data_IF_649352794438
#
_entry.id   IF_649352794438
#
_cell.length_a   1.000
_cell.length_b   1.000
_cell.length_c   1.000
_cell.angle_alpha   90.00
_cell.angle_beta   90.00
_cell.angle_gamma   90.00
#
_symmetry.space_group_name_H-M   'P 1'
#
loop_
_entity.id
_entity.type
_entity.pdbx_description
1 polymer ?
#
# COMPACT_ATOMS: atom_id res chain seq x y z
N UNK A 1 -14.18 -19.41 -4.69
CA UNK A 1 -14.79 -19.12 -3.40
C UNK A 1 -14.86 -17.26 -3.60
N UNK A 2 -16.39 -16.88 -3.32
CA UNK A 2 -16.50 -15.77 -3.17
C UNK A 2 -16.21 -15.32 -1.77
N UNK A 3 -15.36 -14.07 -2.39
CA UNK A 3 -14.95 -13.32 -1.05
C UNK A 3 -15.46 -11.61 -1.01
N UNK A 4 -16.11 -11.38 -0.10
CA UNK A 4 -16.34 -10.03 0.37
C UNK A 4 -14.66 -9.16 1.09
N UNK A 5 -13.91 -8.67 0.18
CA UNK A 5 -12.88 -7.55 0.78
C UNK A 5 -13.80 -6.32 1.04
N UNK A 6 -12.85 -5.75 2.04
CA UNK A 6 -13.12 -4.90 3.06
C UNK A 6 -11.82 -4.17 3.12
N UNK A 7 -11.99 -2.72 2.33
CA UNK A 7 -10.57 -1.96 2.97
C UNK A 7 -10.84 -0.37 3.38
N UNK A 8 -11.00 -0.45 5.11
CA UNK A 8 -11.53 0.79 5.57
C UNK A 8 -10.11 1.66 6.18
N UNK A 9 -10.70 3.06 5.03
CA UNK A 9 -9.21 4.29 5.47
C UNK A 9 -9.84 5.15 6.60
N UNK A 10 -9.17 5.82 6.72
CA UNK A 10 -9.06 7.15 7.91
C UNK A 10 -11.07 7.76 7.78
N UNK A 11 -11.11 7.94 6.44
CA UNK A 11 -12.58 8.81 6.27
C UNK A 11 -13.50 8.33 4.80
N UNK A 12 -13.09 6.85 4.96
CA UNK A 12 -13.84 6.01 3.49
C UNK A 12 -13.53 4.40 3.86
N UNK A 13 -14.22 3.80 3.04
CA UNK A 13 -14.45 2.13 3.33
C UNK A 13 -14.20 1.78 1.18
N UNK A 14 -13.57 1.27 1.28
CA UNK A 14 -13.53 0.24 -0.38
C UNK A 14 -14.20 -0.66 -0.14
N UNK A 15 -14.70 -1.57 -0.97
CA UNK A 15 -15.25 -3.43 -1.03
C UNK A 15 -15.28 -3.77 -2.30
N UNK A 16 -14.97 -5.16 -2.67
CA UNK A 16 -14.84 -5.87 -3.40
C UNK A 16 -15.34 -7.15 -3.29
N UNK A 17 -16.67 -7.63 -3.89
CA UNK A 17 -16.73 -9.24 -3.83
C UNK A 17 -16.12 -9.60 -5.36
N UNK A 18 -15.39 -10.71 -5.34
CA UNK A 18 -14.82 -11.54 -6.02
C UNK A 18 -14.71 -12.96 -6.01
N UNK A 19 -14.69 -13.65 -6.90
CA UNK A 19 -14.25 -14.59 -6.82
C UNK A 19 -13.01 -15.89 -6.97
N UNK A 20 -12.18 -15.91 -6.02
CA UNK A 20 -10.85 -16.40 -5.86
C UNK A 20 -10.19 -17.36 -6.98
N UNK A 21 -10.98 -18.28 -7.67
CA UNK A 21 -10.68 -18.83 -8.44
C UNK A 21 -10.68 -18.23 -10.26
N UNK A 22 -11.20 -17.72 -10.24
CA UNK A 22 -11.76 -17.18 -11.86
C UNK A 22 -11.01 -15.56 -11.85
N UNK A 23 -10.99 -14.76 -10.74
CA UNK A 23 -10.75 -13.73 -10.35
C UNK A 23 -11.58 -12.72 -11.14
N UNK A 24 -13.24 -12.70 -11.18
CA UNK A 24 -13.78 -12.48 -11.80
C UNK A 24 -14.77 -11.36 -10.25
N UNK A 25 -14.99 -10.23 -10.57
CA UNK A 25 -15.59 -9.07 -9.67
C UNK A 25 -17.33 -8.71 -9.97
N UNK A 26 -17.74 -9.76 -8.99
CA UNK A 26 -19.32 -9.65 -9.14
C UNK A 26 -19.80 -8.06 -8.71
N UNK A 27 -18.99 -7.09 -7.50
CA UNK A 27 -19.62 -6.23 -6.83
C UNK A 27 -18.22 -5.55 -6.49
N UNK A 28 -18.24 -4.43 -6.48
CA UNK A 28 -17.40 -2.95 -6.16
C UNK A 28 -17.85 -1.30 -5.68
N UNK A 29 -17.50 -1.47 -4.90
CA UNK A 29 -17.88 0.36 -4.47
C UNK A 29 -17.20 0.70 -3.71
N UNK A 30 -17.28 2.03 -3.29
CA UNK A 30 -16.84 2.69 -1.87
C UNK A 30 -17.57 3.31 -1.33
N UNK A 31 -17.75 3.93 0.01
CA UNK A 31 -17.97 4.96 0.85
C UNK A 31 -17.08 5.94 1.12
N UNK A 32 -17.79 7.26 0.97
CA UNK A 32 -16.43 8.42 1.20
C UNK A 32 -17.35 9.18 1.97
N UNK A 33 -16.27 9.88 2.32
CA UNK A 33 -16.30 11.54 3.82
C UNK A 33 -17.18 10.56 4.66
N UNK A 34 -16.49 9.64 5.58
CA UNK A 34 -17.40 8.98 6.63
C UNK A 34 -16.78 9.56 8.11
N UNK A 35 -17.46 10.08 8.59
CA UNK A 35 -17.35 11.32 9.87
C UNK A 35 -17.83 12.35 9.54
N UNK A 36 -18.20 12.77 8.06
CA UNK A 36 -19.42 14.00 7.97
C UNK A 36 -20.69 13.64 7.99
N UNK A 37 -21.01 15.02 7.66
CA UNK A 37 -22.49 14.90 7.97
C UNK A 37 -23.70 14.25 6.55
N UNK A 38 -22.85 14.21 5.29
CA UNK A 38 -23.00 13.73 4.20
C UNK A 38 -21.72 12.90 3.71
N UNK A 39 -22.26 12.03 3.51
CA UNK A 39 -21.02 10.82 2.88
C UNK A 39 -22.11 10.16 1.18
N UNK A 40 -20.77 9.73 0.39
CA UNK A 40 -21.16 9.28 -1.00
C UNK A 40 -20.99 7.65 -0.67
N UNK A 41 -22.06 7.57 -0.87
CA UNK A 41 -22.09 5.56 -1.23
C UNK A 41 -22.01 5.45 -2.78
N UNK A 42 -21.03 4.52 -3.57
CA UNK A 42 -20.82 4.04 -4.98
C UNK A 42 -20.46 2.76 -4.61
N UNK A 43 -21.18 2.43 -5.89
CA UNK A 43 -21.89 0.81 -6.32
C UNK A 43 -21.78 0.68 -7.45
N UNK A 44 -21.01 -0.65 -8.07
CA UNK A 44 -21.36 -1.18 -9.38
C UNK A 44 -21.16 -2.64 -9.09
N UNK A 45 -22.02 -3.28 -10.16
CA UNK A 45 -21.75 -4.80 -10.03
C UNK A 45 -21.63 -5.10 -11.78
N UNK A 46 -21.06 -6.62 -12.03
CA UNK A 46 -20.70 -7.04 -13.36
C UNK A 46 -20.16 -6.03 -13.97
N UNK A 47 -19.22 -5.36 -13.68
CA UNK A 47 -18.19 -4.40 -14.53
C UNK A 47 -19.09 -3.29 -15.15
N UNK A 48 -20.58 -3.49 -14.34
CA UNK A 48 -21.31 -1.98 -14.91
C UNK A 48 -20.78 -0.39 -14.34
N UNK A 49 -22.05 0.35 -14.92
CA UNK A 49 -21.73 1.76 -14.54
C UNK A 49 -21.48 1.56 -12.88
N UNK A 50 -21.40 2.70 -12.60
CA UNK A 50 -21.22 3.35 -11.19
C UNK A 50 -22.29 4.17 -10.61
N UNK A 51 -23.30 3.53 -10.04
CA UNK A 51 -23.88 4.66 -9.34
C UNK A 51 -23.44 4.91 -7.72
N UNK A 52 -24.12 6.26 -7.71
CA UNK A 52 -24.06 7.11 -6.61
C UNK A 52 -25.35 7.78 -5.92
N UNK A 53 -25.13 7.54 -4.68
CA UNK A 53 -26.37 7.66 -3.57
C UNK A 53 -25.53 9.02 -2.39
N UNK A 54 -26.01 10.18 -2.04
CA UNK A 54 -25.43 10.83 -0.96
C UNK A 54 -26.07 10.04 0.40
N UNK A 55 -25.30 9.33 0.98
CA UNK A 55 -25.99 8.37 2.44
C UNK A 55 -25.34 9.50 3.60
N UNK A 56 -25.91 9.27 5.01
CA UNK A 56 -24.98 9.77 5.99
C UNK A 56 -24.30 8.60 6.76
N UNK A 57 -22.38 8.67 6.53
CA UNK A 57 -22.14 7.81 7.42
C UNK A 57 -21.13 8.63 8.50
N UNK A 58 -21.74 8.86 9.54
CA UNK A 58 -21.31 8.94 11.26
C UNK A 58 -19.96 8.29 11.00
N UNK A 59 -20.25 6.84 10.80
CA UNK A 59 -18.32 6.18 11.30
C UNK A 59 -18.19 5.05 10.35
N UNK A 60 -17.54 3.95 10.41
CA UNK A 60 -16.99 3.24 9.62
C UNK A 60 -17.80 1.74 9.90
N UNK A 61 -18.88 1.85 11.09
CA UNK A 61 -19.60 0.68 11.32
C UNK A 61 -20.93 0.98 10.01
N UNK A 62 -21.42 2.17 10.50
CA UNK A 62 -23.06 2.67 9.49
C UNK A 62 -22.10 2.22 7.51
N UNK A 63 -20.92 2.96 7.46
CA UNK A 63 -20.80 2.40 6.25
C UNK A 63 -20.20 1.05 5.51
N UNK A 64 -20.16 0.14 6.28
CA UNK A 64 -19.87 -1.02 6.16
C UNK A 64 -21.34 -1.83 6.31
N UNK A 65 -22.50 -1.02 7.02
CA UNK A 65 -23.75 -1.55 7.10
C UNK A 65 -24.53 -1.50 6.08
N UNK A 66 -24.54 -0.07 5.12
CA UNK A 66 -24.84 0.19 4.21
C UNK A 66 -24.26 -0.66 2.83
N UNK A 67 -22.80 -1.12 2.64
CA UNK A 67 -22.47 -2.14 2.38
C UNK A 67 -22.95 -3.69 1.91
N UNK A 68 -23.28 -4.43 3.07
CA UNK A 68 -23.73 -5.18 3.65
C UNK A 68 -25.43 -5.09 2.43
N UNK A 69 -26.03 -4.00 3.13
CA UNK A 69 -27.75 -4.14 3.00
C UNK A 69 -27.75 -3.90 1.34
N UNK A 70 -26.53 -3.38 0.37
CA UNK A 70 -26.35 -3.60 -0.97
C UNK A 70 -26.27 -4.80 -1.55
N UNK A 71 -25.50 -5.63 -0.94
CA UNK A 71 -24.83 -7.07 -1.85
C UNK A 71 -26.20 -7.88 -1.49
N UNK A 72 -27.26 -7.67 -0.03
CA UNK A 72 -28.29 -8.19 0.67
C UNK A 72 -29.44 -8.36 -0.62
N UNK A 73 -29.38 -7.26 -1.43
CA UNK A 73 -30.22 -7.11 -2.67
C UNK A 73 -29.49 -8.12 -3.99
N UNK A 74 -28.73 -8.55 -3.79
CA UNK A 74 -27.97 -9.45 -4.88
C UNK A 74 -28.39 -10.71 -4.89
N UNK A 75 -27.96 -11.25 -6.08
CA UNK A 75 -28.14 -12.61 -5.92
C UNK A 75 -26.60 -13.41 -5.46
N UNK A 76 -25.94 -13.04 -5.14
CA UNK A 76 -24.41 -12.78 -5.07
C UNK A 76 -24.36 -13.78 -3.44
N UNK A 77 -23.48 -14.91 -3.28
CA UNK A 77 -23.75 -15.51 -2.01
C UNK A 77 -21.86 -15.11 -1.82
N UNK A 78 -21.75 -14.75 -0.42
CA UNK A 78 -20.66 -14.34 0.57
C UNK A 78 -19.78 -15.91 1.19
N UNK A 79 -19.17 -16.13 0.92
CA UNK A 79 -18.29 -17.10 1.57
C UNK A 79 -17.16 -17.18 2.59
N UNK A 80 -16.97 -15.71 2.41
CA UNK A 80 -15.98 -15.29 3.65
C UNK A 80 -15.54 -13.95 3.53
N UNK A 81 -15.11 -13.25 4.81
CA UNK A 81 -14.97 -11.92 4.62
C UNK A 81 -13.29 -11.64 4.63
N UNK A 82 -12.72 -10.85 3.32
CA UNK A 82 -10.94 -10.32 4.17
C UNK A 82 -11.48 -9.02 4.77
N UNK A 83 -10.17 -8.56 5.66
CA UNK A 83 -10.68 -7.04 6.12
C UNK A 83 -8.77 -6.71 5.93
N UNK A 84 -8.57 -5.98 4.97
CA UNK A 84 -7.51 -4.90 5.36
C UNK A 84 -6.89 -4.57 6.63
N UNK A 85 -6.04 -4.71 7.33
CA UNK A 85 -5.62 -3.53 8.64
C UNK A 85 -4.40 -3.20 8.54
N UNK A 86 -3.62 -1.81 8.61
CA UNK A 86 -3.15 -1.22 8.22
C UNK A 86 -1.88 -1.50 9.08
N UNK A 87 -1.66 -1.81 10.19
CA UNK A 87 -1.09 -2.28 11.54
C UNK A 87 -0.96 -3.34 12.29
N UNK A 88 -0.31 -4.41 11.83
CA UNK A 88 -0.76 -5.54 12.55
C UNK A 88 0.33 -5.69 14.00
N UNK A 89 1.35 -4.64 13.95
CA UNK A 89 2.27 -4.55 15.31
C UNK A 89 3.36 -5.76 15.22
N UNK A 90 3.68 -6.10 16.70
CA UNK A 90 4.49 -7.39 16.83
C UNK A 90 3.80 -8.55 16.76
N UNK A 91 2.35 -8.10 16.51
CA UNK A 91 0.99 -9.75 17.09
C UNK A 91 1.12 -10.84 15.63
N UNK A 92 1.23 -10.06 14.56
CA UNK A 92 1.28 -10.69 13.08
C UNK A 92 2.45 -10.74 12.47
N UNK A 93 2.60 -12.05 12.17
CA UNK A 93 3.27 -12.03 10.59
C UNK A 93 2.87 -12.66 9.29
N UNK A 94 1.43 -13.33 9.75
CA UNK A 94 0.64 -13.30 8.90
C UNK A 94 -0.37 -13.06 8.81
N UNK A 95 -1.47 -14.02 8.24
CA UNK A 95 -3.36 -12.98 7.92
C UNK A 95 -3.93 -14.09 9.14
N UNK A 96 -4.81 -13.99 10.00
CA UNK A 96 -5.14 -14.65 10.64
C UNK A 96 -6.85 -14.37 10.68
N UNK A 97 -7.23 -15.93 11.59
CA UNK A 97 -8.88 -15.50 11.18
C UNK A 97 -9.22 -14.95 12.34
N UNK A 98 -10.44 -14.27 12.21
CA UNK A 98 -10.39 -13.48 13.75
C UNK A 98 -11.77 -14.15 14.82
N UNK A 99 -10.99 -14.26 15.45
CA UNK A 99 -11.30 -14.51 16.75
C UNK A 99 -11.67 -13.15 18.10
N UNK A 100 -12.27 -13.41 19.17
CA UNK A 100 -11.74 -11.90 20.06
C UNK A 100 -10.65 -12.40 20.77
N UNK A 101 -9.84 -13.07 20.64
CA UNK A 101 -7.90 -12.89 20.94
C UNK A 101 -7.49 -11.79 20.00
N UNK A 102 -7.66 -12.22 18.50
CA UNK A 102 -7.32 -11.53 17.43
C UNK A 102 -8.00 -10.19 17.12
N UNK A 103 -9.06 -9.80 17.66
CA UNK A 103 -9.60 -8.60 18.12
C UNK A 103 -8.84 -8.31 19.18
N UNK A 104 -8.98 -8.31 19.88
CA UNK A 104 -8.15 -7.56 21.19
C UNK A 104 -6.25 -7.38 20.62
N UNK A 105 -5.77 -8.19 20.21
CA UNK A 105 -4.55 -7.76 19.79
C UNK A 105 -4.44 -6.70 18.45
N UNK A 106 -5.78 -6.89 17.56
CA UNK A 106 -5.75 -5.34 16.71
C UNK A 106 -6.11 -3.60 17.35
N UNK A 107 -6.63 -4.26 18.50
CA UNK A 107 -7.25 -3.20 19.11
C UNK A 107 -5.69 -2.53 19.93
N UNK A 108 -4.71 -3.58 20.78
CA UNK A 108 -3.62 -3.43 21.12
C UNK A 108 -2.78 -2.42 20.33
N UNK A 109 -2.75 -3.09 19.36
CA UNK A 109 -1.55 -2.01 18.41
C UNK A 109 -2.34 -1.53 17.44
N UNK A 110 -3.63 -0.79 17.77
CA UNK A 110 -4.41 0.29 17.15
C UNK A 110 -3.54 1.65 17.23
N UNK A 111 -2.79 2.24 18.71
CA UNK A 111 -1.96 3.61 18.83
C UNK A 111 -0.96 3.55 17.63
N UNK A 112 -0.31 2.96 16.76
CA UNK A 112 0.76 2.65 15.99
C UNK A 112 0.00 2.90 14.60
N UNK A 113 -1.16 3.03 14.32
CA UNK A 113 -2.01 3.33 13.10
C UNK A 113 -3.36 4.09 13.89
N UNK A 114 -3.18 4.83 14.53
CA UNK A 114 -5.01 5.88 15.06
C UNK A 114 -5.65 5.72 14.23
N UNK A 115 -5.50 6.42 13.31
CA UNK A 115 -6.22 6.92 12.20
C UNK A 115 -7.19 5.97 11.12
N UNK A 116 -6.94 4.50 11.05
CA UNK A 116 -7.24 3.10 10.51
C UNK A 116 -7.42 2.07 10.93
N UNK A 117 -6.63 1.90 12.33
CA UNK A 117 -6.86 0.59 13.33
C UNK A 117 -8.42 0.40 13.53
N UNK A 118 -8.84 1.46 14.16
CA UNK A 118 -10.14 1.47 14.90
C UNK A 118 -11.60 1.54 14.10
N UNK A 119 -11.44 2.32 12.94
CA UNK A 119 -12.14 2.15 11.89
C UNK A 119 -12.32 0.68 11.25
N UNK A 120 -11.13 -0.23 10.69
CA UNK A 120 -10.82 -1.27 9.95
C UNK A 120 -11.69 -2.21 11.84
N UNK A 121 -11.27 -2.03 13.12
CA UNK A 121 -12.09 -2.75 13.83
C UNK A 121 -13.34 -2.73 13.51
N UNK A 122 -14.48 -1.79 13.95
CA UNK A 122 -15.00 -1.39 13.96
C UNK A 122 -15.77 -2.12 12.70
N UNK A 123 -15.61 -2.25 11.46
CA UNK A 123 -15.95 -2.78 10.12
C UNK A 123 -15.92 -4.49 10.66
N UNK A 124 -14.50 -5.31 10.91
CA UNK A 124 -14.81 -6.52 11.50
C UNK A 124 -16.37 -6.85 12.51
N UNK A 125 -15.88 -5.99 13.76
CA UNK A 125 -16.91 -6.00 14.83
C UNK A 125 -18.13 -6.06 14.28
N UNK A 126 -18.69 -5.07 13.14
CA UNK A 126 -20.06 -5.38 12.13
C UNK A 126 -19.96 -6.50 11.89
N UNK A 127 -19.05 -7.16 10.69
CA UNK A 127 -19.05 -8.15 9.85
C UNK A 127 -19.95 -9.56 10.36
N UNK A 128 -18.95 -9.81 11.68
CA UNK A 128 -19.02 -10.62 12.89
C UNK A 128 -20.29 -11.38 13.32
N UNK A 129 -20.74 -9.73 14.07
CA UNK A 129 -22.31 -10.00 14.63
C UNK A 129 -22.99 -9.73 13.16
N UNK A 130 -23.23 -9.39 12.10
CA UNK A 130 -24.01 -9.89 11.01
C UNK A 130 -24.21 -11.03 10.53
N UNK A 131 -22.85 -11.48 10.33
CA UNK A 131 -22.49 -12.70 9.49
C UNK A 131 -21.78 -13.85 10.55
N UNK A 132 -22.20 -14.27 11.57
CA UNK A 132 -21.43 -14.74 12.77
C UNK A 132 -20.72 -16.40 12.54
N UNK A 133 -21.62 -16.87 11.40
CA UNK A 133 -21.15 -18.26 10.77
C UNK A 133 -20.21 -17.75 9.62
N UNK A 134 -20.22 -17.01 8.96
CA UNK A 134 -18.91 -16.53 8.27
C UNK A 134 -17.85 -15.99 8.22
N UNK A 135 -16.38 -16.70 7.62
CA UNK A 135 -15.32 -16.30 8.50
C UNK A 135 -14.34 -15.32 7.71
N UNK A 136 -14.39 -14.41 9.16
CA UNK A 136 -13.76 -13.46 8.64
C UNK A 136 -11.80 -13.44 8.87
N UNK A 137 -10.65 -12.68 7.88
CA UNK A 137 -9.87 -12.61 7.93
C UNK A 137 -9.51 -11.50 8.10
N UNK A 138 -8.10 -11.14 8.73
CA UNK A 138 -7.54 -9.69 9.05
C UNK A 138 -6.30 -10.31 7.92
N UNK A 139 -6.00 -9.05 7.25
CA UNK A 139 -4.63 -9.28 6.43
C UNK A 139 -4.03 -7.99 6.57
N UNK A 140 -2.51 -7.67 7.39
CA UNK A 140 -2.19 -6.74 7.71
C UNK A 140 -1.12 -6.69 6.67
N UNK A 141 -0.83 -5.12 6.33
CA UNK A 141 -0.07 -4.56 5.65
C UNK A 141 1.47 -4.85 5.75
N UNK A 142 1.45 -4.97 7.34
CA UNK A 142 3.23 -5.14 7.78
C UNK A 142 3.40 -6.21 7.87
N UNK A 143 2.14 -7.87 7.89
CA UNK A 143 2.91 -9.24 8.37
C UNK A 143 3.89 -9.69 7.22
N UNK A 144 3.66 -9.15 5.65
CA UNK A 144 4.72 -9.66 4.92
C UNK A 144 6.24 -9.06 5.21
N UNK A 145 6.44 -8.19 5.77
CA UNK A 145 7.42 -7.12 6.51
C UNK A 145 8.22 -7.80 7.75
N UNK A 146 7.43 -8.54 8.41
CA UNK A 146 8.18 -9.40 9.77
C UNK A 146 9.08 -10.35 9.48
N UNK A 147 9.33 -11.02 7.78
CA UNK A 147 10.26 -11.54 8.05
C UNK A 147 11.27 -10.63 7.79
N UNK A 148 11.64 -9.23 7.74
CA UNK A 148 13.05 -8.77 8.31
C UNK A 148 13.61 -8.99 9.08
N UNK A 149 14.91 -9.62 8.71
CA UNK A 149 16.34 -10.04 9.56
C UNK A 149 16.13 -8.58 10.65
N UNK A 150 16.28 -8.77 11.93
CA UNK A 150 16.90 -8.07 12.94
C UNK A 150 17.61 -6.88 12.36
N UNK A 151 18.70 -7.02 12.19
CA UNK A 151 19.52 -5.84 11.55
C UNK A 151 18.73 -4.76 10.72
N UNK A 152 18.22 -5.06 9.99
CA UNK A 152 17.27 -4.76 8.78
C UNK A 152 15.79 -3.63 9.33
N UNK A 153 15.16 -4.04 10.58
CA UNK A 153 14.03 -3.53 11.33
C UNK A 153 14.43 -3.19 13.03
N UNK A 154 15.62 -3.15 13.10
CA UNK A 154 16.29 -2.55 14.51
C UNK A 154 16.80 -1.11 14.26
N UNK A 155 16.17 -0.10 14.96
CA UNK A 155 16.75 1.34 15.03
C UNK A 155 17.84 1.04 16.00
N UNK A 156 18.70 2.04 15.46
CA UNK A 156 20.00 2.95 16.45
C UNK A 156 19.34 3.61 17.74
N UNK A 157 18.43 3.17 18.97
CA UNK A 157 18.10 3.80 19.61
C UNK A 157 18.51 2.82 21.24
N UNK A 158 17.80 3.23 22.16
CA UNK A 158 18.36 2.87 23.32
C UNK A 158 17.71 1.30 23.19
N UNK A 159 18.04 0.47 23.80
CA UNK A 159 17.05 -1.23 23.47
C UNK A 159 15.94 -0.82 24.50
N UNK A 160 15.79 -0.38 26.04
CA UNK A 160 14.93 -0.29 26.81
C UNK A 160 13.66 0.21 26.59
N UNK A 161 13.98 1.47 25.45
CA UNK A 161 13.13 2.32 25.07
C UNK A 161 12.50 1.90 23.87
N UNK A 162 13.13 0.88 22.86
CA UNK A 162 12.70 0.08 21.70
C UNK A 162 11.91 -1.15 22.24
N UNK A 163 12.22 -1.84 23.22
CA UNK A 163 11.73 -2.84 23.65
C UNK A 163 10.25 -2.55 24.36
N UNK A 164 10.43 -1.53 25.61
CA UNK A 164 9.28 -0.98 26.08
C UNK A 164 8.06 -0.09 24.60
N UNK A 165 8.39 -0.01 24.01
CA UNK A 165 7.46 0.89 22.92
C UNK A 165 7.10 0.46 22.22
N UNK A 166 7.88 -0.88 21.97
CA UNK A 166 7.76 -1.60 20.36
C UNK A 166 7.99 -1.13 19.50
N UNK A 167 9.05 -0.17 19.83
CA UNK A 167 9.79 0.96 18.81
C UNK A 167 11.14 0.16 17.27
N UNK A 168 10.30 -0.79 15.94
CA UNK A 168 11.12 -0.90 15.47
C UNK A 168 10.64 -0.68 13.69
N UNK A 169 11.20 -1.16 12.85
CA UNK A 169 10.13 -0.95 11.55
C UNK A 169 9.44 -1.70 11.46
N UNK A 170 8.15 -1.91 10.74
CA UNK A 170 7.64 -3.05 10.46
C UNK A 170 7.01 -2.55 9.01
N UNK A 171 7.00 -1.37 8.10
CA UNK A 171 6.52 -1.18 6.88
C UNK A 171 5.53 -0.96 6.50
N UNK A 172 5.06 -1.11 5.60
CA UNK A 172 3.98 -1.14 5.00
C UNK A 172 3.17 -1.23 3.75
N UNK A 173 2.06 -1.72 2.55
CA UNK A 173 2.15 -1.77 1.86
C UNK A 173 2.29 -3.47 1.58
N UNK A 174 2.56 -4.19 2.39
CA UNK A 174 3.29 -5.54 2.35
C UNK A 174 2.14 -6.62 1.68
N UNK A 175 1.35 -6.23 1.36
CA UNK A 175 -0.09 -7.49 0.35
C UNK A 175 0.82 -7.03 -1.11
N UNK A 176 0.83 -5.46 -1.45
CA UNK A 176 0.99 -5.05 -2.72
C UNK A 176 2.11 -5.94 -3.29
N UNK A 177 3.38 -5.49 -2.24
CA UNK A 177 4.34 -6.26 -2.58
C UNK A 177 4.97 -8.01 -2.69
N UNK A 178 3.96 -8.41 -1.71
CA UNK A 178 3.44 -9.89 -2.01
C UNK A 178 2.75 -10.59 -3.20
N UNK A 179 1.94 -9.91 -3.41
CA UNK A 179 1.30 -9.84 -4.87
C UNK A 179 2.29 -9.77 -6.08
N UNK A 180 3.08 -8.95 -5.59
CA UNK A 180 4.17 -8.45 -6.87
C UNK A 180 4.94 -9.18 -7.03
N UNK A 181 5.58 -9.86 -5.83
CA UNK A 181 6.23 -11.45 -5.80
C UNK A 181 5.71 -12.88 -6.53
N UNK A 182 4.36 -12.74 -5.71
CA UNK A 182 4.28 -13.98 -6.17
C UNK A 182 3.86 -14.32 -7.87
N UNK A 183 3.62 -12.76 -8.59
CA UNK A 183 3.09 -12.57 -10.00
C UNK A 183 4.25 -12.61 -10.93
N UNK A 184 5.34 -12.27 -10.77
CA UNK A 184 6.96 -12.46 -10.54
C UNK A 184 7.21 -13.96 -10.73
N UNK A 185 7.23 -14.35 -9.80
CA UNK A 185 7.46 -15.93 -9.58
C UNK A 185 6.18 -16.15 -10.45
N UNK A 186 5.02 -16.42 -10.75
CA UNK A 186 4.46 -17.26 -11.71
C UNK A 186 4.95 -17.07 -13.23
N UNK A 187 5.47 -16.03 -13.50
CA UNK A 187 6.02 -15.57 -14.95
C UNK A 187 7.31 -15.65 -15.28
N UNK A 188 8.14 -15.80 -14.26
CA UNK A 188 9.68 -15.81 -14.39
C UNK A 188 10.28 -17.18 -13.68
N UNK A 189 9.47 -17.68 -13.40
CA UNK A 189 10.19 -18.77 -12.15
C UNK A 189 11.43 -18.68 -11.44
N UNK A 190 12.44 -19.36 -11.63
CA UNK A 190 13.71 -19.70 -11.12
C UNK A 190 14.43 -18.06 -11.54
N UNK A 191 14.14 -17.52 -12.47
CA UNK A 191 14.89 -15.48 -12.68
C UNK A 191 14.19 -14.47 -12.12
N UNK A 192 13.48 -15.04 -10.88
CA UNK A 192 13.01 -14.05 -9.54
C UNK A 192 13.92 -14.92 -8.38
N UNK A 193 14.51 -14.50 -8.22
CA UNK A 193 15.70 -14.22 -6.95
C UNK A 193 15.42 -13.44 -5.85
N UNK A 194 15.86 -12.48 -6.38
CA UNK A 194 16.12 -10.87 -5.75
C UNK A 194 15.48 -10.18 -6.83
N UNK A 195 14.58 -9.49 -5.58
CA UNK A 195 13.28 -8.79 -6.71
C UNK A 195 13.44 -7.55 -5.87
N UNK A 196 13.06 -6.34 -6.12
CA UNK A 196 12.96 -4.83 -5.76
C UNK A 196 11.62 -4.74 -6.43
N UNK A 197 10.59 -4.50 -5.66
CA UNK A 197 9.36 -4.04 -5.94
C UNK A 197 8.93 -2.70 -5.41
N UNK A 198 8.73 -1.81 -6.53
CA UNK A 198 8.44 -0.41 -6.43
C UNK A 198 6.82 0.06 -6.41
N UNK A 199 6.26 -0.12 -5.34
CA UNK A 199 5.22 0.69 -5.36
C UNK A 199 5.16 2.14 -5.14
N UNK A 200 4.30 2.64 -5.99
CA UNK A 200 4.65 3.93 -6.21
C UNK A 200 3.82 4.93 -6.47
N UNK A 201 2.73 5.19 -5.89
CA UNK A 201 1.49 5.81 -5.75
C UNK A 201 1.54 7.12 -5.17
N UNK A 202 0.20 7.71 -4.37
CA UNK A 202 0.25 8.88 -3.52
C UNK A 202 0.65 8.24 -2.41
N UNK A 203 0.52 7.41 -1.88
CA UNK A 203 1.62 6.44 -0.63
C UNK A 203 2.81 5.38 -1.52
N UNK A 204 3.91 5.68 -0.71
CA UNK A 204 4.78 5.06 -1.49
C UNK A 204 6.16 4.53 -1.06
N UNK A 205 6.34 3.22 -1.52
CA UNK A 205 7.06 2.23 -0.73
C UNK A 205 7.77 1.47 -1.78
N UNK A 206 9.55 1.06 -0.92
CA UNK A 206 10.32 -0.31 -1.79
C UNK A 206 10.27 -0.94 -1.36
N UNK A 207 10.66 -2.48 -1.48
CA UNK A 207 10.85 -3.71 -0.61
C UNK A 207 11.85 -4.53 -1.42
N UNK A 208 12.72 -4.77 -0.84
CA UNK A 208 13.31 -5.86 -1.08
C UNK A 208 13.52 -6.95 -0.90
N UNK A 209 13.18 -8.10 -2.16
CA UNK A 209 12.24 -9.36 -1.54
C UNK A 209 13.67 -10.32 -2.26
N UNK A 210 14.08 -11.47 -1.84
CA UNK A 210 14.71 -12.98 -1.67
C UNK A 210 13.75 -14.27 -1.41
N UNK A 211 13.60 -14.27 -2.84
CA UNK A 211 12.91 -15.65 -2.37
C UNK A 211 12.11 -15.55 -1.81
N UNK A 212 10.91 -14.59 -1.67
CA UNK A 212 9.36 -14.39 -1.04
C UNK A 212 9.93 -14.13 0.46
N UNK A 213 11.23 -13.61 0.79
CA UNK A 213 11.12 -12.75 1.65
C UNK A 213 11.36 -11.62 1.35
N UNK A 214 10.48 -11.01 2.63
CA UNK A 214 11.01 -9.42 2.60
C UNK A 214 12.63 -9.31 3.51
N UNK A 215 13.48 -8.74 3.04
CA UNK A 215 15.16 -8.17 3.68
C UNK A 215 14.57 -7.09 3.78
N UNK A 216 14.52 -5.96 3.40
CA UNK A 216 14.08 -4.38 3.74
C UNK A 216 12.87 -3.95 3.27
N UNK A 217 12.74 -3.12 3.67
CA UNK A 217 11.73 -1.88 3.00
C UNK A 217 11.93 -0.29 3.42
N UNK A 218 10.97 0.59 2.73
CA UNK A 218 11.60 2.14 2.97
C UNK A 218 10.65 2.12 3.96
N UNK A 219 9.44 2.22 4.47
CA UNK A 219 8.48 2.80 5.54
C UNK A 219 8.87 2.00 6.53
N UNK A 220 8.84 2.75 7.51
CA UNK A 220 9.40 2.40 9.39
C UNK A 220 8.51 2.28 9.64
N UNK A 221 8.43 2.58 11.08
CA UNK A 221 7.86 2.68 12.33
C UNK A 221 6.29 2.78 11.90
N UNK A 222 6.18 3.97 10.80
CA UNK A 222 4.86 4.52 10.35
C UNK A 222 5.36 4.49 8.77
N UNK A 223 3.97 4.73 7.92
CA UNK A 223 3.78 4.79 6.71
C UNK A 223 4.25 6.35 6.08
N UNK A 224 5.36 7.08 7.34
CA UNK A 224 5.64 8.05 6.99
C UNK A 224 7.36 8.25 6.14
N UNK A 225 7.85 7.50 7.02
CA UNK A 225 9.04 6.93 6.19
C UNK A 225 8.93 6.88 5.16
N UNK A 226 11.04 6.89 4.19
CA UNK A 226 11.45 5.99 3.36
C UNK A 226 10.48 7.25 2.03
N UNK A 227 10.31 7.12 0.74
CA UNK A 227 10.08 7.50 -0.29
C UNK A 227 9.18 8.93 0.14
N UNK A 228 9.60 10.34 -0.79
CA UNK A 228 8.66 11.24 -0.76
C UNK A 228 7.69 10.85 -1.64
N UNK A 229 6.41 11.28 -0.58
CA UNK A 229 4.88 10.97 -1.20
C UNK A 229 4.24 12.36 -1.27
N UNK A 230 2.83 11.65 -1.68
CA UNK A 230 2.14 12.54 -2.46
C UNK A 230 1.57 14.03 -1.60
N UNK A 231 1.90 13.59 -0.07
CA UNK A 231 1.68 14.83 0.99
C UNK A 231 2.49 14.25 1.95
N UNK A 232 3.46 13.37 2.06
CA UNK A 232 3.87 12.53 3.45
C UNK A 232 5.78 13.47 2.89
N UNK A 233 6.14 13.61 3.96
CA UNK A 233 7.68 14.08 3.53
C UNK A 233 8.26 13.21 3.40
N UNK A 234 8.29 11.79 3.79
CA UNK A 234 9.27 10.49 3.71
C UNK A 234 10.80 11.06 4.51
N UNK A 235 11.95 10.30 4.28
CA UNK A 235 12.91 10.26 5.55
C UNK A 235 13.24 11.93 5.65
N UNK A 236 13.80 12.53 6.48
CA UNK A 236 14.21 14.03 6.73
C UNK A 236 15.13 13.29 7.93
N UNK A 237 16.34 14.80 7.83
CA UNK A 237 16.88 14.54 9.42
C UNK A 237 15.53 14.47 10.52
N UNK A 238 15.97 13.56 11.96
CA UNK A 238 15.11 13.69 12.87
C UNK A 238 15.30 14.94 13.86
N UNK A 239 16.25 15.62 13.45
CA UNK A 239 16.72 16.63 14.03
C UNK A 239 15.69 18.01 14.02
N UNK A 240 15.03 17.99 12.69
CA UNK A 240 14.17 18.60 11.97
C UNK A 240 13.00 18.88 12.52
N UNK A 241 12.50 17.83 13.47
CA UNK A 241 11.34 17.75 14.21
C UNK A 241 12.06 18.84 15.18
N UNK A 242 12.59 18.58 15.98
CA UNK A 242 12.77 19.38 17.23
C UNK A 242 13.00 20.20 17.07
N UNK A 243 14.07 20.92 16.07
CA UNK A 243 14.21 22.07 15.58
C UNK A 243 12.90 23.30 14.83
N UNK A 244 11.85 22.64 14.98
CA UNK A 244 10.91 23.54 14.21
C UNK A 244 10.05 23.69 15.32
N UNK A 245 10.04 22.79 16.54
CA UNK A 245 9.16 22.92 17.86
C UNK A 245 10.25 23.83 18.77
N UNK A 246 11.64 23.95 18.69
CA UNK A 246 12.35 24.54 19.54
C UNK A 246 12.29 26.23 18.93
N UNK A 247 12.61 26.50 17.80
CA UNK A 247 12.75 27.76 17.00
C UNK A 247 11.60 28.55 16.14
N UNK A 248 10.86 27.28 15.80
CA UNK A 248 9.32 27.29 15.06
C UNK A 248 8.49 27.78 15.50
N UNK A 249 8.53 27.07 17.22
CA UNK A 249 7.56 27.43 17.94
C UNK A 249 6.00 26.35 17.84
N UNK A 250 6.37 25.65 16.58
CA UNK A 250 5.33 24.41 16.34
C UNK A 250 4.87 23.28 17.81
N UNK A 251 4.02 23.41 17.62
CA UNK A 251 3.35 22.22 18.60
C UNK A 251 3.81 20.69 18.13
N UNK A 252 3.99 19.70 18.55
CA UNK A 252 3.68 18.24 18.11
C UNK A 252 3.22 18.04 16.93
N UNK A 253 2.16 18.43 17.10
CA UNK A 253 0.73 18.17 16.34
C UNK A 253 0.81 19.06 15.17
N UNK A 254 1.33 19.85 15.26
CA UNK A 254 1.17 20.66 14.16
C UNK A 254 2.62 20.32 12.83
N UNK A 255 3.92 19.96 13.52
CA UNK A 255 4.83 19.54 13.17
C UNK A 255 4.11 17.65 12.02
N UNK A 256 3.79 16.78 13.05
CA UNK A 256 2.96 15.68 12.57
C UNK A 256 2.04 15.85 11.43
N UNK A 257 1.35 16.65 11.47
CA UNK A 257 0.14 17.46 10.39
C UNK A 257 0.91 17.76 9.33
N UNK A 258 1.93 18.55 9.42
CA UNK A 258 3.08 19.24 8.35
C UNK A 258 3.82 17.60 7.76
N UNK A 259 4.27 17.30 8.56
CA UNK A 259 4.75 16.06 7.90
C UNK A 259 4.27 15.21 7.03
N UNK A 260 3.14 14.53 7.63
CA UNK A 260 2.10 13.71 7.01
C UNK A 260 1.11 14.01 5.95
N UNK A 261 0.97 15.64 5.86
CA UNK A 261 -0.52 16.17 4.89
C UNK A 261 -0.10 17.36 4.30
N UNK A 262 0.92 18.34 4.34
CA UNK A 262 1.32 19.08 4.08
C UNK A 262 2.53 19.46 3.18
N UNK A 263 3.30 17.94 2.94
CA UNK A 263 4.89 17.54 2.65
C UNK A 263 4.38 17.23 1.12
N UNK A 264 5.81 16.33 0.78
CA UNK A 264 5.91 15.67 -0.62
C UNK A 264 5.24 16.63 -1.74
N UNK A 265 4.87 15.54 -2.49
CA UNK A 265 4.91 16.51 -3.91
C UNK A 265 4.02 17.56 -3.76
N UNK A 266 2.77 17.48 -2.78
CA UNK A 266 1.75 18.78 -2.61
C UNK A 266 2.85 20.14 -2.26
N UNK A 267 3.49 19.79 -1.19
CA UNK A 267 4.46 20.93 -0.58
C UNK A 267 5.58 21.78 -1.92
N UNK A 268 6.23 20.61 -2.93
CA UNK A 268 6.97 20.62 -3.41
C UNK A 268 6.70 21.30 -4.70
N UNK A 269 5.71 20.94 -5.55
CA UNK A 269 4.75 21.67 -6.97
C UNK A 269 4.07 22.94 -6.42
N UNK A 270 3.50 22.76 -5.16
CA UNK A 270 2.69 23.82 -4.09
C UNK A 270 0.96 24.34 -5.27
N UNK A 271 0.65 22.88 -5.57
CA UNK A 271 -0.46 22.61 -6.73
C UNK A 271 -1.46 21.37 -6.03
N UNK A 272 -0.84 20.53 -5.80
CA UNK A 272 -1.45 19.27 -6.04
C UNK A 272 -0.74 17.95 -5.55
N UNK A 273 -1.44 17.43 -4.80
CA UNK A 273 -0.45 15.70 -4.35
C UNK A 273 -0.84 14.63 -5.44
N UNK A 274 -1.68 15.19 -6.51
CA UNK A 274 -1.96 14.11 -7.46
C UNK A 274 -0.88 14.41 -8.72
N UNK A 275 0.19 13.42 -8.89
CA UNK A 275 0.99 13.32 -10.00
C UNK A 275 0.95 13.30 -11.27
N UNK A 276 -0.87 13.73 -11.46
CA UNK A 276 -1.25 13.66 -13.13
C UNK A 276 -1.21 15.33 -13.16
N UNK A 277 -1.67 15.97 -12.32
CA UNK A 277 -2.09 17.53 -12.40
C UNK A 277 -0.68 18.14 -12.32
N UNK A 278 0.45 17.32 -11.39
CA UNK A 278 1.72 18.35 -11.55
C UNK A 278 2.53 17.89 -12.84
N UNK A 279 2.35 16.39 -13.55
CA UNK A 279 2.97 16.50 -14.73
C UNK A 279 2.24 17.11 -16.16
N UNK A 280 1.26 17.63 -15.94
CA UNK A 280 0.47 18.37 -16.48
C UNK A 280 1.41 19.76 -16.61
N UNK A 281 0.95 20.32 -15.58
CA UNK A 281 2.02 21.82 -15.53
C UNK A 281 3.72 21.42 -15.90
N UNK A 282 4.39 20.66 -15.04
CA UNK A 282 6.03 20.38 -15.66
C UNK A 282 5.49 20.44 -17.01
N UNK A 283 4.91 19.76 -17.87
CA UNK A 283 5.11 19.61 -19.31
C UNK A 283 4.67 21.10 -19.74
N UNK A 284 4.61 21.92 -19.09
CA UNK A 284 4.34 23.32 -19.67
C UNK A 284 5.11 24.44 -19.18
N UNK A 285 6.64 23.57 -18.41
CA UNK A 285 7.61 24.49 -18.11
C UNK A 285 7.61 24.78 -16.08
N UNK A 286 6.52 24.49 -16.36
CA UNK A 286 6.51 24.56 -14.46
C UNK A 286 7.51 23.98 -13.56
N UNK A 287 8.42 25.06 -13.47
CA UNK A 287 9.83 24.94 -12.22
C UNK A 287 9.72 24.09 -11.28
N UNK A 288 8.54 24.29 -10.27
CA UNK A 288 8.49 23.27 -9.20
C UNK A 288 7.98 22.43 -9.57
N UNK A 289 6.92 22.26 -10.43
CA UNK A 289 6.46 20.98 -10.81
C UNK A 289 7.55 20.34 -11.21
N UNK A 290 8.17 20.72 -12.04
CA UNK A 290 9.41 19.97 -12.33
C UNK A 290 10.64 19.44 -11.58
N UNK A 291 10.82 20.05 -10.76
CA UNK A 291 11.35 20.00 -9.48
C UNK A 291 10.97 18.78 -8.34
N UNK A 292 9.61 18.31 -8.33
CA UNK A 292 8.84 17.73 -7.64
C UNK A 292 8.74 16.60 -8.27
N UNK A 293 9.04 16.19 -9.36
CA UNK A 293 8.90 14.73 -10.15
C UNK A 293 10.85 14.78 -10.30
N UNK A 294 11.95 15.31 -10.36
CA UNK A 294 13.25 14.73 -10.10
C UNK A 294 13.03 14.68 -8.81
N UNK A 295 12.50 15.30 -7.75
CA UNK A 295 12.82 14.64 -5.99
C UNK A 295 12.31 13.53 -6.20
N UNK A 296 11.06 13.49 -6.55
CA UNK A 296 10.00 12.21 -6.31
C UNK A 296 11.40 10.96 -6.76
N UNK A 297 11.65 10.98 -8.43
CA UNK A 297 12.54 10.18 -8.73
C UNK A 297 13.54 9.82 -8.28
N UNK A 298 14.63 10.98 -8.40
CA UNK A 298 16.02 11.14 -6.69
C UNK A 298 15.40 10.18 -5.66
N UNK A 299 14.50 10.12 -4.81
CA UNK A 299 14.64 9.74 -3.61
C UNK A 299 14.06 8.19 -3.85
N UNK A 300 13.57 7.92 -4.73
CA UNK A 300 12.90 6.73 -5.55
C UNK A 300 14.52 5.76 -5.52
N UNK A 301 15.09 6.43 -6.37
CA UNK A 301 16.39 5.87 -6.96
C UNK A 301 17.41 5.58 -5.68
N UNK A 302 17.63 6.37 -4.68
CA UNK A 302 18.37 6.60 -3.51
C UNK A 302 18.05 5.43 -2.63
N UNK A 303 16.60 5.42 -2.68
CA UNK A 303 15.57 4.33 -1.73
C UNK A 303 16.36 3.06 -2.11
N UNK A 304 16.32 2.58 -3.81
CA UNK A 304 16.45 1.65 -4.09
C UNK A 304 17.57 1.13 -4.23
N UNK A 305 18.80 2.09 -4.37
CA UNK A 305 19.97 1.56 -4.16
C UNK A 305 20.70 0.93 -2.98
N UNK A 306 20.09 1.50 -1.65
CA UNK A 306 19.79 0.69 -0.77
C UNK A 306 19.08 -0.69 -0.48
N UNK A 307 18.14 -1.13 -1.08
CA UNK A 307 17.44 -2.29 -0.89
C UNK A 307 18.32 -3.06 -2.07
N UNK A 308 18.76 -2.81 -3.14
CA UNK A 308 19.71 -3.22 -4.04
C UNK A 308 21.13 -4.23 -3.44
N UNK A 309 21.21 -2.82 -2.08
CA UNK A 309 22.68 -3.16 -1.64
C UNK A 309 22.11 -4.46 -0.61
N UNK A 310 21.07 -4.38 0.40
CA UNK A 310 20.48 -5.21 1.24
C UNK A 310 20.30 -6.97 0.75
N UNK A 311 20.24 -7.01 -0.48
CA UNK A 311 20.03 -7.98 -1.27
C UNK A 311 21.41 -8.51 -1.84
N UNK A 312 22.78 -7.69 -1.55
CA UNK A 312 23.75 -8.07 -2.42
C UNK A 312 23.38 -7.99 -4.20
N UNK A 313 22.47 -7.82 -4.53
CA UNK A 313 22.54 -7.58 -5.89
C UNK A 313 20.76 -6.88 -6.52
N UNK A 314 20.37 -7.41 -7.81
CA UNK A 314 19.12 -7.60 -7.87
C UNK A 314 18.56 -8.05 -9.37
N UNK A 315 17.76 -9.00 -9.30
CA UNK A 315 17.13 -10.08 -10.56
C UNK A 315 16.17 -9.00 -11.69
N UNK A 316 15.26 -8.84 -10.59
CA UNK A 316 14.24 -8.12 -11.18
C UNK A 316 13.61 -7.10 -10.11
N UNK A 317 12.83 -5.87 -10.92
CA UNK A 317 12.43 -4.70 -10.97
C UNK A 317 11.15 -4.67 -11.12
N UNK A 318 9.82 -4.73 -10.22
CA UNK A 318 8.71 -4.51 -10.61
C UNK A 318 8.13 -2.78 -10.01
N UNK A 319 7.62 -2.03 -10.96
CA UNK A 319 7.12 -1.24 -11.28
C UNK A 319 5.14 -1.37 -10.66
N UNK A 320 4.89 -0.34 -9.93
CA UNK A 320 3.60 -0.63 -9.53
C UNK A 320 2.83 0.04 -8.82
N UNK A 321 1.56 0.27 -9.11
CA UNK A 321 0.79 1.55 -8.05
C UNK A 321 0.76 2.17 -8.84
N UNK A 322 -0.22 3.62 -8.83
CA UNK A 322 -0.98 4.77 -9.67
C UNK A 322 0.36 5.24 -10.55
N UNK A 323 1.69 5.78 -9.73
CA UNK A 323 2.72 6.11 -10.64
C UNK A 323 3.59 5.26 -11.29
N UNK A 324 3.88 4.08 -10.38
CA UNK A 324 4.80 3.06 -10.89
C UNK A 324 4.22 2.70 -12.60
N UNK A 325 2.46 1.90 -12.47
CA UNK A 325 1.96 1.48 -13.62
C UNK A 325 2.07 2.45 -14.88
N UNK A 326 1.57 3.82 -14.53
CA UNK A 326 0.84 5.34 -15.70
C UNK A 326 2.06 5.58 -15.94
N UNK A 327 3.47 6.26 -15.43
CA UNK A 327 4.39 7.18 -15.64
C UNK A 327 5.63 6.37 -16.20
N UNK A 328 5.54 6.70 -17.51
CA UNK A 328 6.74 5.87 -18.49
C UNK A 328 7.97 6.74 -18.09
N UNK A 329 7.67 8.44 -17.35
CA UNK A 329 9.56 8.85 -18.01
C UNK A 329 9.82 8.39 -15.99
N UNK A 330 9.04 8.42 -14.89
CA UNK A 330 9.67 8.17 -14.10
C UNK A 330 10.51 6.66 -14.15
N UNK A 331 9.70 5.60 -14.69
CA UNK A 331 10.39 4.45 -14.77
C UNK A 331 11.82 4.22 -15.95
N UNK A 332 11.54 5.00 -16.69
CA UNK A 332 12.93 5.35 -17.08
C UNK A 332 13.72 6.42 -16.66
N UNK A 333 13.52 7.40 -15.97
CA UNK A 333 14.60 7.68 -14.87
C UNK A 333 14.91 6.99 -13.93
N UNK A 334 14.28 6.30 -12.85
CA UNK A 334 14.48 5.18 -12.49
C UNK A 334 15.78 4.12 -13.22
N UNK A 335 15.09 3.48 -13.86
CA UNK A 335 16.12 2.79 -14.70
C UNK A 335 17.44 3.01 -15.42
N UNK A 336 17.50 4.22 -15.67
CA UNK A 336 19.05 4.96 -16.83
C UNK A 336 19.59 4.74 -15.29
N UNK A 337 19.76 5.28 -14.40
CA UNK A 337 20.07 5.34 -12.90
C UNK A 337 20.79 4.23 -12.56
N UNK A 338 20.20 3.12 -13.13
CA UNK A 338 20.74 1.49 -12.55
C UNK A 338 21.32 1.07 -14.03
N UNK A 339 21.99 1.53 -15.04
CA UNK A 339 22.28 1.02 -16.81
C UNK A 339 23.50 0.54 -15.75
N UNK A 340 24.52 0.99 -15.07
CA UNK A 340 25.59 0.39 -14.40
C UNK A 340 25.34 -1.00 -14.19
N UNK A 341 24.33 -1.37 -13.42
CA UNK A 341 24.29 -2.54 -13.27
C UNK A 341 23.37 -3.65 -14.35
N UNK A 342 23.61 -2.94 -15.52
CA UNK A 342 22.99 -3.81 -16.93
C UNK A 342 21.61 -3.33 -16.68
N UNK A 343 20.31 -2.52 -15.95
CA UNK A 343 19.24 -2.40 -15.93
C UNK A 343 19.12 -1.59 -17.46
N UNK A 344 18.31 -2.27 -18.79
CA UNK A 344 18.33 -1.67 -19.93
C UNK A 344 16.54 -2.05 -20.14
N UNK A 345 15.90 -0.78 -20.25
CA UNK A 345 14.31 -0.93 -20.91
C UNK A 345 13.89 -0.80 -22.22
N UNK A 346 13.17 -1.65 -23.02
CA UNK A 346 12.75 -1.45 -24.49
C UNK A 346 11.62 0.18 -23.85
N UNK A 347 12.10 1.51 -24.32
CA UNK A 347 11.22 2.90 -24.38
C UNK A 347 10.01 2.76 -24.75
N UNK A 348 9.52 1.30 -26.19
CA UNK A 348 8.17 1.43 -26.96
C UNK A 348 7.86 0.94 -25.68
N UNK A 349 7.69 -0.62 -25.05
CA UNK A 349 7.52 -1.55 -24.13
C UNK A 349 6.80 -0.59 -22.80
N UNK A 350 8.12 0.46 -22.66
CA UNK A 350 8.17 1.47 -21.51
C UNK A 350 6.93 2.27 -21.64
N UNK A 351 6.42 2.88 -22.58
CA UNK A 351 5.47 3.57 -23.19
C UNK A 351 4.00 2.70 -23.19
N UNK A 352 3.89 1.60 -23.77
CA UNK A 352 2.83 1.11 -23.78
C UNK A 352 2.75 -0.17 -22.85
N UNK A 353 3.08 -0.04 -21.74
CA UNK A 353 3.14 -0.54 -20.85
C UNK A 353 1.91 0.51 -19.62
N UNK A 354 0.47 0.58 -19.75
CA UNK A 354 -0.56 1.26 -19.17
C UNK A 354 -1.84 0.41 -19.55
N UNK A 355 -2.00 0.18 -17.52
CA UNK A 355 -3.59 -0.33 -17.45
C UNK A 355 -3.33 -1.92 -18.38
N UNK A 356 -2.86 -2.59 -18.47
CA UNK A 356 -2.72 -3.66 -19.40
C UNK A 356 -1.97 -4.86 -19.11
N UNK A 357 -2.40 -5.41 -17.74
CA UNK A 357 -1.92 -6.19 -16.97
C UNK A 357 -0.68 -6.32 -16.59
N UNK A 358 0.07 -7.74 -16.32
CA UNK A 358 1.80 -7.60 -16.09
C UNK A 358 2.47 -7.66 -17.56
N UNK A 359 3.67 -6.85 -17.45
CA UNK A 359 4.07 -6.65 -18.92
C UNK A 359 5.81 -6.55 -18.08
N UNK A 360 6.47 -7.07 -19.21
CA UNK A 360 8.09 -7.33 -18.88
C UNK A 360 8.62 -5.92 -19.98
N UNK A 361 8.92 -5.21 -19.26
CA UNK A 361 9.06 -3.77 -20.01
C UNK A 361 11.20 -3.67 -20.58
N UNK A 362 11.60 -4.85 -20.53
CA UNK A 362 12.95 -5.07 -20.54
C UNK A 362 13.68 -4.76 -21.36
N UNK A 363 14.70 -4.25 -22.20
CA UNK A 363 15.02 -4.42 -23.59
C UNK A 363 15.39 -5.91 -23.78
N UNK A 364 15.90 -6.32 -24.78
CA UNK A 364 16.81 -7.08 -25.29
C UNK A 364 18.24 -7.48 -24.60
N UNK A 365 19.12 -8.39 -24.05
CA UNK A 365 20.00 -8.24 -23.46
C UNK A 365 20.09 -7.39 -22.11
N UNK A 366 19.22 -6.99 -21.51
CA UNK A 366 19.04 -6.39 -20.07
C UNK A 366 19.51 -7.52 -19.06
N UNK A 367 20.16 -7.43 -18.19
CA UNK A 367 20.84 -8.28 -17.08
C UNK A 367 20.02 -8.38 -15.94
N UNK A 368 19.19 -7.45 -15.77
CA UNK A 368 18.00 -6.90 -14.65
C UNK A 368 16.37 -7.11 -15.37
N UNK A 369 15.40 -7.92 -15.34
CA UNK A 369 14.12 -8.28 -15.51
C UNK A 369 13.48 -7.01 -15.16
N UNK A 370 12.58 -6.12 -16.07
CA UNK A 370 12.05 -4.91 -15.51
C UNK A 370 10.26 -5.26 -15.63
N UNK A 371 9.44 -4.97 -14.70
CA UNK A 371 8.37 -5.12 -15.08
C UNK A 371 7.45 -4.03 -14.84
N UNK A 372 6.31 -3.61 -15.37
CA UNK A 372 4.85 -3.33 -14.65
C UNK A 372 4.31 -4.56 -14.60
N UNK A 373 3.72 -4.44 -13.03
CA UNK A 373 2.51 -5.45 -12.60
C UNK A 373 1.93 -4.27 -12.32
N UNK A 374 0.25 -4.39 -12.65
CA UNK A 374 -0.81 -3.59 -11.97
C UNK A 374 -1.06 -4.42 -10.28
N UNK A 375 -1.34 -4.07 -9.28
CA UNK A 375 -1.37 -4.59 -7.39
C UNK A 375 -2.88 -4.82 -8.15
N UNK A 376 -3.12 -5.66 -6.98
CA UNK A 376 -4.03 -6.32 -7.37
C UNK A 376 -4.48 -6.44 -5.06
N UNK A 377 -4.03 -5.71 -4.63
CA UNK A 377 -4.63 -5.96 -3.19
C UNK A 377 -5.55 -6.64 -2.94
N UNK A 378 -6.87 -6.35 -3.43
CA UNK A 378 -8.13 -7.20 -3.40
C UNK A 378 -8.25 -8.64 -3.09
N UNK A 379 -8.01 -9.14 -4.49
CA UNK A 379 -7.47 -10.13 -4.75
C UNK A 379 -6.06 -10.69 -3.96
N UNK A 380 -5.28 -10.28 -3.57
CA UNK A 380 -4.34 -10.91 -2.56
C UNK A 380 -4.97 -11.37 -1.19
N UNK A 381 -5.97 -10.05 -0.42
CA UNK A 381 -6.56 -10.87 0.50
C UNK A 381 -7.70 -11.64 0.14
N UNK A 382 -8.48 -11.25 -0.92
CA UNK A 382 -9.06 -12.77 -0.69
C UNK A 382 -8.53 -14.07 -0.92
N UNK A 383 -7.45 -14.01 -1.37
CA UNK A 383 -6.28 -15.45 -1.37
C UNK A 383 -6.22 -15.59 0.12
N UNK A 384 -5.81 -14.78 0.80
CA UNK A 384 -5.35 -15.01 2.53
C UNK A 384 -6.84 -15.91 2.80
N UNK A 385 -7.92 -15.60 2.51
CA UNK A 385 -9.14 -15.55 3.11
C UNK A 385 -9.74 -17.23 2.86
N UNK A 386 -9.53 -17.59 1.29
CA UNK A 386 -9.49 -18.75 0.83
C UNK A 386 -8.36 -19.79 1.51
N UNK A 387 -7.03 -19.51 1.48
CA UNK A 387 -5.61 -20.26 2.07
C UNK A 387 -6.36 -20.72 3.23
N UNK A 388 -6.53 -20.06 4.60
CA UNK A 388 -6.70 -19.92 5.71
C UNK A 388 -8.29 -20.65 6.17
N UNK A 389 -9.08 -20.75 5.30
CA UNK A 389 -10.74 -21.01 5.70
C UNK A 389 -10.70 -22.41 4.85
N UNK A 390 -9.86 -22.60 3.71
CA UNK A 390 -10.16 -24.23 3.04
C UNK A 390 -9.64 -25.36 3.69
N UNK A 391 -8.36 -25.05 4.27
CA UNK A 391 -8.22 -26.19 5.19
C UNK A 391 -8.21 -26.30 6.36
N UNK A 392 -9.66 -25.94 6.89
CA UNK A 392 -9.96 -25.81 8.45
C UNK A 392 -11.13 -27.10 7.91
#
# INVERSE_FOLDING_TARGET
MNVLVVNAGSSSLKYQLLDTDTREVFAKGNCERIGSDMGIFGHSENGGAKQTEEVPFPDHRSAIARVLEELEKTDFTIDGIGHRIVQGGWHFDDSAVVDDEVMAKILEVAPLAPLHNYGEAAAIEYCREKYPELPNVAVFDTSFHMTMPEVAYTYALPKDVCDKYHVRKYGAHGTSHRYEWMMAKEILGSRCHRLLSCHLGNGASLAAIEDGVCRDTTMGLTPLDGLMMGTRCGSIDPATVCYLQREGGYSYQEVDDMMNKQSGLLAISGISNDARDIRTRASEGDERCLLAFDMFAYKAMQQAGSMIASMAGVDTIIFTAGIGENDWSIRKAFCDCFEWLGVRIDNNKNREAVGNGPQVISAAGSAVTVMVIPTDEEYMIAHDVERLTKNN
#
